data_IF_202920035540
#
_entry.id   IF_202920035540
#
_cell.length_a   1.000
_cell.length_b   1.000
_cell.length_c   1.000
_cell.angle_alpha   90.00
_cell.angle_beta   90.00
_cell.angle_gamma   90.00
#
_symmetry.space_group_name_H-M   'P 1'
#
loop_
_entity.id
_entity.type
_entity.pdbx_description
1 polymer ?
#
# COMPACT_ATOMS: atom_id res chain seq x y z
N UNK A 1 30.00 2.25 -26.77
CA UNK A 1 29.88 2.85 -27.96
C UNK A 1 28.83 2.38 -27.98
N UNK A 2 28.24 1.11 -27.87
CA UNK A 2 26.99 0.56 -28.05
C UNK A 2 25.57 1.48 -27.11
N UNK A 3 25.80 2.00 -26.07
CA UNK A 3 25.48 2.75 -24.84
C UNK A 3 24.73 4.19 -25.43
N UNK A 4 25.84 4.65 -26.21
CA UNK A 4 25.54 6.36 -26.94
C UNK A 4 24.96 6.06 -28.52
N UNK A 5 24.61 5.12 -28.69
CA UNK A 5 24.02 4.67 -30.04
C UNK A 5 22.17 4.86 -29.54
N UNK A 6 22.14 3.95 -28.63
CA UNK A 6 20.61 3.43 -28.24
C UNK A 6 20.02 5.07 -27.69
N UNK A 7 20.70 5.84 -27.50
CA UNK A 7 20.52 7.53 -27.24
C UNK A 7 20.21 7.98 -28.72
N UNK A 8 20.95 7.83 -29.03
CA UNK A 8 20.72 8.35 -30.63
C UNK A 8 19.39 8.21 -31.69
N UNK A 9 18.95 6.82 -31.06
CA UNK A 9 17.78 6.78 -31.56
C UNK A 9 16.58 7.05 -31.09
N UNK A 10 16.66 7.90 -29.79
CA UNK A 10 15.16 8.02 -29.48
C UNK A 10 14.99 9.47 -29.91
N UNK A 11 13.84 9.33 -30.19
CA UNK A 11 12.43 10.43 -30.93
C UNK A 11 12.57 10.98 -29.57
N UNK A 12 13.14 12.10 -29.71
CA UNK A 12 12.48 13.38 -28.39
C UNK A 12 11.24 14.37 -28.96
N UNK A 13 11.06 14.03 -30.27
CA UNK A 13 10.31 15.16 -30.96
C UNK A 13 8.68 14.34 -30.64
N UNK A 14 8.63 13.13 -30.69
CA UNK A 14 7.72 11.90 -30.31
C UNK A 14 7.31 12.05 -29.12
N UNK A 15 8.34 11.99 -28.96
CA UNK A 15 8.13 11.79 -27.04
C UNK A 15 7.31 12.80 -26.24
N UNK A 16 8.11 13.98 -26.60
CA UNK A 16 7.14 15.31 -26.15
C UNK A 16 5.83 15.82 -26.58
N UNK A 17 5.42 15.61 -28.25
CA UNK A 17 4.61 15.77 -28.62
C UNK A 17 3.32 14.99 -27.77
N UNK A 18 3.59 13.56 -27.70
CA UNK A 18 2.76 12.83 -26.50
C UNK A 18 2.67 12.82 -25.44
N UNK A 19 3.78 13.14 -24.53
CA UNK A 19 3.75 13.96 -23.46
C UNK A 19 2.67 14.72 -23.27
N UNK A 20 2.83 15.73 -23.94
CA UNK A 20 2.04 17.14 -23.79
C UNK A 20 1.25 17.59 -24.66
N UNK A 21 0.19 16.48 -24.54
CA UNK A 21 -0.74 17.10 -25.80
C UNK A 21 -2.10 17.52 -25.17
N UNK A 22 -2.72 17.87 -26.29
CA UNK A 22 -4.50 18.34 -26.12
C UNK A 22 -5.39 17.64 -24.83
N UNK A 23 -6.06 18.64 -24.19
CA UNK A 23 -7.08 18.35 -23.11
C UNK A 23 -8.14 16.75 -23.23
N UNK A 24 -7.76 16.05 -24.48
CA UNK A 24 -8.68 14.68 -25.12
C UNK A 24 -7.43 13.74 -25.45
N UNK A 25 -6.03 13.98 -24.98
CA UNK A 25 -4.73 13.25 -25.26
C UNK A 25 -5.73 11.73 -24.60
N UNK A 26 -5.56 10.42 -25.33
CA UNK A 26 -5.29 9.17 -24.75
C UNK A 26 -4.81 8.78 -23.61
N UNK A 27 -3.16 9.53 -23.14
CA UNK A 27 -2.65 9.20 -22.31
C UNK A 27 -3.34 10.09 -20.81
N UNK A 28 -3.83 11.38 -21.43
CA UNK A 28 -4.76 11.80 -19.93
C UNK A 28 -6.09 11.19 -19.59
N UNK A 29 -6.67 10.65 -20.94
CA UNK A 29 -7.94 9.63 -20.24
C UNK A 29 -7.33 8.88 -19.55
N UNK A 30 -6.59 8.02 -19.99
CA UNK A 30 -5.93 6.61 -19.34
C UNK A 30 -5.42 7.04 -17.94
N UNK A 31 -4.69 8.31 -17.67
CA UNK A 31 -4.16 8.63 -16.32
C UNK A 31 -5.21 9.17 -15.78
N UNK A 32 -6.94 9.64 -15.77
CA UNK A 32 -7.58 9.77 -15.08
C UNK A 32 -8.28 8.49 -15.11
N UNK A 33 -8.39 7.37 -15.84
CA UNK A 33 -8.93 5.70 -15.91
C UNK A 33 -8.23 5.45 -14.75
N UNK A 34 -6.45 5.24 -14.42
CA UNK A 34 -6.07 4.94 -13.49
C UNK A 34 -6.75 5.51 -12.25
N UNK A 35 -6.56 7.00 -11.76
CA UNK A 35 -7.11 7.11 -10.74
C UNK A 35 -8.29 6.87 -10.51
N UNK A 36 -9.08 7.18 -11.44
CA UNK A 36 -10.67 6.31 -10.90
C UNK A 36 -10.83 4.60 -10.41
N UNK A 37 -9.86 4.08 -11.07
CA UNK A 37 -9.79 2.20 -10.81
C UNK A 37 -9.40 2.65 -9.51
N UNK A 38 -8.33 3.38 -9.12
CA UNK A 38 -7.57 3.13 -7.80
C UNK A 38 -8.44 3.77 -7.01
N UNK A 39 -9.38 4.56 -7.10
CA UNK A 39 -10.24 5.29 -5.93
C UNK A 39 -11.04 4.63 -5.64
N UNK A 40 -11.82 3.51 -6.80
CA UNK A 40 -13.06 2.67 -6.65
C UNK A 40 -12.61 1.67 -5.70
N UNK A 41 -10.95 0.59 -6.59
CA UNK A 41 -10.88 -0.51 -5.81
C UNK A 41 -10.63 -0.16 -4.49
N UNK A 42 -9.68 0.74 -4.06
CA UNK A 42 -9.19 1.30 -3.03
C UNK A 42 -10.42 1.38 -1.94
N UNK A 43 -11.06 2.05 -2.18
CA UNK A 43 -12.54 2.59 -0.97
C UNK A 43 -13.18 1.20 -1.11
N UNK A 44 -13.84 0.40 -2.01
CA UNK A 44 -14.38 -0.96 -1.92
C UNK A 44 -13.18 -1.31 -1.44
N UNK A 45 -11.88 -1.73 -1.08
CA UNK A 45 -10.87 -3.00 -0.54
C UNK A 45 -10.99 -2.40 0.83
N UNK A 46 -11.28 -0.86 1.38
CA UNK A 46 -11.26 -0.65 2.90
C UNK A 46 -12.18 -0.82 3.47
N UNK A 47 -13.64 -0.83 2.40
CA UNK A 47 -14.91 -1.54 3.17
C UNK A 47 -15.07 -2.86 3.37
N UNK A 48 -14.66 -3.95 2.45
CA UNK A 48 -14.91 -5.02 2.79
C UNK A 48 -14.04 -5.19 3.69
N UNK A 49 -12.50 -4.70 3.69
CA UNK A 49 -11.44 -4.75 4.48
C UNK A 49 -12.03 -4.85 5.96
N UNK A 50 -12.44 -4.04 6.20
CA UNK A 50 -13.26 -3.07 7.91
C UNK A 50 -14.08 -4.45 7.93
N UNK A 51 -15.18 -5.01 7.18
CA UNK A 51 -15.70 -5.96 7.46
C UNK A 51 -15.12 -7.54 7.56
N UNK A 52 -14.68 -7.71 6.79
CA UNK A 52 -13.73 -8.84 7.07
C UNK A 52 -12.47 -9.27 8.20
N UNK A 53 -11.75 -7.68 8.52
CA UNK A 53 -11.20 -7.26 9.86
C UNK A 53 -11.91 -7.89 11.29
N UNK A 54 -13.35 -7.03 11.41
CA UNK A 54 -14.72 -7.74 12.39
C UNK A 54 -14.48 -9.37 12.29
N UNK A 55 -14.80 -9.71 11.54
CA UNK A 55 -15.17 -11.37 11.05
C UNK A 55 -13.53 -12.22 12.09
N UNK A 56 -12.88 -11.79 11.65
CA UNK A 56 -11.34 -11.99 12.04
C UNK A 56 -11.08 -12.18 13.35
N UNK A 57 -11.48 -10.79 14.02
CA UNK A 57 -11.06 -10.90 15.27
C UNK A 57 -12.20 -11.43 16.13
N UNK A 58 -13.49 -12.06 15.72
CA UNK A 58 -14.43 -12.72 16.01
C UNK A 58 -13.93 -14.14 17.00
N UNK A 59 -14.38 -14.24 17.89
CA UNK A 59 -13.99 -16.01 18.95
C UNK A 59 -14.68 -16.61 17.65
N UNK A 60 -16.23 -16.52 17.43
CA UNK A 60 -16.79 -17.55 16.75
C UNK A 60 -16.14 -18.13 15.88
N UNK A 61 -15.76 -19.34 15.05
CA UNK A 61 -15.10 -19.68 14.34
C UNK A 61 -15.78 -19.92 12.84
N UNK A 62 -17.28 -19.85 13.17
CA UNK A 62 -18.27 -19.47 11.69
C UNK A 62 -17.95 -18.18 11.38
N UNK A 63 -17.16 -17.62 11.66
CA UNK A 63 -17.17 -16.13 10.89
C UNK A 63 -15.39 -15.86 11.12
N UNK A 64 -14.70 -16.35 11.89
CA UNK A 64 -12.96 -16.26 11.23
C UNK A 64 -13.01 -17.31 10.52
N UNK A 65 -12.63 -18.67 10.01
CA UNK A 65 -12.60 -19.51 9.26
C UNK A 65 -12.65 -19.28 8.27
N UNK A 66 -14.23 -18.18 7.32
CA UNK A 66 -14.08 -18.09 6.01
C UNK A 66 -13.21 -16.79 5.56
N UNK A 67 -12.73 -16.22 6.49
CA UNK A 67 -12.19 -14.77 6.04
C UNK A 67 -10.46 -15.68 6.31
N UNK A 68 -10.40 -15.85 7.30
CA UNK A 68 -9.12 -16.86 7.23
C UNK A 68 -9.17 -17.69 5.67
N UNK A 69 -10.00 -18.46 5.66
CA UNK A 69 -9.98 -19.10 4.25
C UNK A 69 -9.68 -17.62 2.66
N UNK A 70 -10.61 -16.81 2.78
CA UNK A 70 -10.32 -15.96 1.79
C UNK A 70 -8.92 -15.41 1.65
N UNK A 71 -8.60 -15.38 3.03
CA UNK A 71 -6.65 -14.29 3.24
C UNK A 71 -6.22 -15.08 2.67
N UNK A 72 -5.94 -16.51 2.78
CA UNK A 72 -5.63 -17.70 2.18
C UNK A 72 -5.32 -17.79 0.97
N UNK A 73 -6.59 -17.33 0.24
CA UNK A 73 -6.41 -17.70 -1.13
C UNK A 73 -5.99 -16.07 -2.27
N UNK A 74 -6.53 -15.29 -1.42
CA UNK A 74 -6.38 -13.84 -2.17
C UNK A 74 -4.36 -13.32 -2.32
N UNK A 75 -3.93 -13.46 -0.91
CA UNK A 75 -2.65 -13.29 -0.34
C UNK A 75 -1.49 -14.54 -0.83
N UNK A 76 -2.39 -15.51 -0.78
CA UNK A 76 -1.32 -16.78 -1.46
C UNK A 76 -1.40 -16.83 -2.98
N UNK A 77 -2.06 -16.41 -3.64
CA UNK A 77 -2.23 -16.13 -5.10
C UNK A 77 -1.51 -15.29 -5.86
N UNK A 78 -1.13 -14.79 -7.24
CA UNK A 78 -0.26 -13.69 -7.64
C UNK A 78 -1.63 -12.83 -7.90
N UNK A 79 -1.53 -11.60 -8.02
CA UNK A 79 -2.78 -10.47 -8.48
C UNK A 79 -3.24 -10.64 -9.88
N UNK A 80 -2.44 -10.75 -10.67
CA UNK A 80 -2.41 -11.28 -12.29
C UNK A 80 -3.56 -12.16 -12.47
N UNK A 81 -2.79 -13.42 -11.98
CA UNK A 81 -3.69 -14.49 -12.13
C UNK A 81 -5.20 -14.97 -11.78
N UNK A 82 -5.25 -13.93 -10.68
CA UNK A 82 -6.56 -13.85 -10.05
C UNK A 82 -7.70 -12.21 -11.15
N UNK A 83 -6.67 -11.25 -11.55
CA UNK A 83 -7.32 -10.49 -12.60
C UNK A 83 -7.96 -11.86 -14.01
N UNK A 84 -6.79 -12.62 -14.46
CA UNK A 84 -7.40 -13.58 -15.69
C UNK A 84 -8.42 -14.25 -15.47
N UNK A 85 -8.29 -15.27 -13.84
CA UNK A 85 -9.27 -15.94 -13.62
C UNK A 85 -10.91 -15.47 -13.22
N UNK A 86 -10.74 -14.14 -12.95
CA UNK A 86 -11.87 -13.65 -12.86
C UNK A 86 -12.28 -12.50 -14.29
N UNK A 87 -11.96 -12.47 -15.46
CA UNK A 87 -12.05 -12.40 -16.65
C UNK A 87 -12.39 -13.27 -17.60
N UNK A 88 -11.30 -13.90 -17.51
CA UNK A 88 -11.18 -15.04 -18.95
C UNK A 88 -11.83 -16.24 -18.22
N UNK A 89 -11.09 -16.26 -17.35
CA UNK A 89 -11.76 -18.16 -16.33
C UNK A 89 -13.15 -18.05 -16.11
N UNK A 90 -13.92 -16.69 -15.64
CA UNK A 90 -15.40 -16.98 -15.21
C UNK A 90 -16.30 -16.35 -16.44
N UNK A 91 -15.65 -16.61 -17.28
CA UNK A 91 -16.27 -16.09 -18.83
C UNK A 91 -16.62 -17.66 -19.28
N UNK A 92 -15.43 -18.38 -19.22
CA UNK A 92 -15.29 -19.77 -19.83
C UNK A 92 -16.03 -20.62 -18.95
N UNK A 93 -16.02 -20.62 -17.42
CA UNK A 93 -17.20 -21.72 -16.81
C UNK A 93 -18.40 -21.18 -16.68
N UNK A 94 -19.34 -20.41 -16.62
CA UNK A 94 -20.18 -19.85 -16.83
C UNK A 94 -20.85 -20.27 -18.17
N UNK A 95 -20.33 -20.31 -19.31
CA UNK A 95 -20.98 -20.35 -20.71
C UNK A 95 -21.71 -19.75 -20.64
N UNK A 96 -22.68 -18.86 -20.36
CA UNK A 96 -23.82 -18.21 -20.39
C UNK A 96 -23.43 -16.53 -19.82
N UNK A 97 -23.48 -15.39 -20.32
CA UNK A 97 -23.00 -14.36 -19.56
C UNK A 97 -24.12 -13.76 -19.06
N UNK A 98 -25.24 -14.39 -18.87
CA UNK A 98 -26.29 -13.64 -18.37
C UNK A 98 -26.42 -13.61 -16.63
N UNK A 99 -25.72 -14.64 -16.32
CA UNK A 99 -25.46 -14.49 -14.51
C UNK A 99 -24.52 -14.01 -14.16
N UNK A 100 -23.37 -13.58 -14.41
CA UNK A 100 -22.12 -12.79 -14.40
C UNK A 100 -22.49 -11.63 -15.45
N UNK A 101 -23.19 -11.10 -16.26
CA UNK A 101 -22.82 -10.10 -16.65
C UNK A 101 -22.87 -9.07 -15.80
N UNK A 102 -22.58 -8.03 -15.92
CA UNK A 102 -21.48 -7.19 -16.40
C UNK A 102 -20.04 -7.68 -15.92
N UNK A 103 -19.79 -8.24 -15.81
CA UNK A 103 -18.36 -8.69 -14.54
C UNK A 103 -17.80 -9.36 -15.92
N UNK A 104 -18.20 -10.42 -16.81
CA UNK A 104 -17.61 -11.01 -17.67
C UNK A 104 -17.67 -10.39 -18.85
N UNK A 105 -18.32 -9.56 -18.98
CA UNK A 105 -18.06 -8.57 -20.35
C UNK A 105 -17.75 -6.89 -20.70
N UNK A 106 -17.35 -7.10 -19.58
CA UNK A 106 -16.64 -5.48 -18.84
C UNK A 106 -15.36 -5.72 -18.32
N UNK A 107 -14.50 -5.35 -18.96
CA UNK A 107 -12.93 -5.50 -18.33
C UNK A 107 -12.49 -4.59 -17.58
N UNK A 108 -13.39 -3.29 -17.52
CA UNK A 108 -12.99 -2.66 -16.44
C UNK A 108 -13.68 -2.76 -15.02
N UNK A 109 -14.78 -3.05 -14.76
CA UNK A 109 -15.72 -4.07 -14.39
C UNK A 109 -14.82 -5.13 -13.35
N UNK A 110 -14.71 -5.82 -14.49
CA UNK A 110 -14.11 -7.24 -13.61
C UNK A 110 -12.54 -6.84 -13.13
N UNK A 111 -11.57 -6.13 -13.40
CA UNK A 111 -10.58 -5.71 -13.28
C UNK A 111 -10.68 -5.01 -11.82
N UNK A 112 -11.73 -4.24 -12.02
CA UNK A 112 -11.68 -3.34 -11.00
C UNK A 112 -12.55 -4.00 -9.70
N UNK A 113 -12.99 -4.89 -9.96
CA UNK A 113 -13.26 -6.10 -8.85
C UNK A 113 -12.69 -6.68 -8.39
N UNK A 114 -11.79 -7.56 -9.07
CA UNK A 114 -10.54 -8.36 -8.76
C UNK A 114 -9.46 -7.30 -7.53
N UNK A 115 -8.96 -6.35 -8.53
CA UNK A 115 -8.38 -4.94 -7.18
C UNK A 115 -8.89 -4.82 -5.88
N UNK A 116 -10.25 -4.35 -5.81
CA UNK A 116 -10.90 -4.53 -5.03
C UNK A 116 -10.85 -5.61 -4.06
N UNK A 117 -11.64 -6.95 -4.37
CA UNK A 117 -11.23 -7.97 -3.70
C UNK A 117 -9.82 -8.46 -3.10
N UNK A 118 -8.71 -8.41 -4.16
CA UNK A 118 -7.94 -8.40 -3.42
C UNK A 118 -6.58 -7.63 -2.43
N UNK A 119 -7.19 -6.36 -2.38
CA UNK A 119 -6.89 -5.36 -1.64
C UNK A 119 -7.81 -4.98 -0.65
N UNK A 120 -8.95 -5.65 -0.58
CA UNK A 120 -9.99 -6.41 0.66
C UNK A 120 -9.29 -7.12 1.66
N UNK A 121 -8.17 -8.37 0.97
CA UNK A 121 -8.13 -9.31 2.10
C UNK A 121 -6.08 -8.14 2.21
N UNK A 122 -5.43 -7.48 2.28
CA UNK A 122 -4.37 -6.40 2.85
C UNK A 122 -5.28 -5.44 4.04
N UNK A 123 -6.10 -4.80 3.41
CA UNK A 123 -6.94 -3.90 4.36
C UNK A 123 -7.50 -4.80 5.68
N UNK A 124 -7.83 -6.00 5.46
CA UNK A 124 -8.24 -6.91 6.29
C UNK A 124 -6.82 -6.26 7.54
N UNK A 125 -5.98 -7.28 7.26
CA UNK A 125 -4.65 -7.49 8.33
C UNK A 125 -4.03 -5.64 8.46
N UNK A 126 -4.03 -4.87 7.88
CA UNK A 126 -3.97 -3.52 8.32
C UNK A 126 -5.06 -3.37 8.93
N UNK A 127 -6.23 -2.95 9.15
CA UNK A 127 -7.15 -3.05 10.23
C UNK A 127 -6.98 -3.61 11.50
N UNK A 128 -7.20 -4.92 11.25
CA UNK A 128 -6.86 -6.00 12.80
C UNK A 128 -5.11 -5.67 13.20
N UNK A 129 -4.50 -5.36 12.36
CA UNK A 129 -3.25 -4.95 13.38
C UNK A 129 -3.27 -3.32 13.94
N UNK A 130 -3.77 -2.37 13.45
CA UNK A 130 -4.45 -1.82 14.02
C UNK A 130 -5.05 -1.28 15.37
N UNK A 131 -6.06 -2.25 14.97
CA UNK A 131 -6.59 -2.57 16.03
C UNK A 131 -6.78 -3.44 17.16
N UNK A 132 -5.86 -4.12 16.90
CA UNK A 132 -4.86 -4.68 18.58
C UNK A 132 -3.41 -4.26 18.80
N UNK A 133 -3.33 -3.11 18.37
CA UNK A 133 -1.85 -2.22 18.33
C UNK A 133 -2.34 -1.13 19.56
N UNK A 134 -3.56 -0.98 20.06
CA UNK A 134 -3.98 -0.16 21.39
C UNK A 134 -4.04 -0.76 22.17
N UNK A 135 -3.48 -0.37 23.68
CA UNK A 135 -2.81 -0.57 24.53
C UNK A 135 -3.96 -1.62 25.59
N UNK A 136 -4.08 -2.77 25.69
CA UNK A 136 -5.05 -3.85 25.96
C UNK A 136 -5.45 -2.54 27.91
N UNK A 137 -3.85 -2.02 28.35
CA UNK A 137 -4.04 -1.40 29.71
C UNK A 137 -5.27 -0.21 30.06
N UNK A 138 -5.41 0.47 28.79
CA UNK A 138 -6.02 1.96 28.87
C UNK A 138 -7.60 1.39 28.54
N UNK A 139 -7.51 0.22 27.62
CA UNK A 139 -8.76 -0.80 27.82
C UNK A 139 -9.51 -1.09 28.81
N UNK A 140 -8.75 -1.57 30.03
CA UNK A 140 -8.72 -1.98 31.12
C UNK A 140 -9.05 -1.00 32.20
N UNK A 141 -8.13 -0.03 31.93
CA UNK A 141 -8.25 1.19 32.93
C UNK A 141 -9.97 2.12 32.79
N UNK A 142 -10.16 2.27 31.01
CA UNK A 142 -11.61 2.84 30.69
C UNK A 142 -12.81 1.69 31.76
N UNK A 143 -12.24 0.54 31.47
CA UNK A 143 -13.84 -0.23 31.75
C UNK A 143 -13.46 -0.47 33.81
N UNK A 144 -12.86 -0.26 33.99
CA UNK A 144 -12.70 -0.27 35.52
C UNK A 144 -13.22 1.23 36.24
N UNK A 145 -13.50 2.42 35.17
CA UNK A 145 -14.21 3.75 35.19
C UNK A 145 -15.84 3.22 34.93
N UNK A 146 -15.95 2.29 34.69
CA UNK A 146 -17.55 1.92 34.44
C UNK A 146 -17.80 2.19 32.52
N UNK A 147 -17.00 2.65 32.01
CA UNK A 147 -17.11 3.05 30.72
C UNK A 147 -17.70 1.29 29.57
N UNK A 148 -18.76 1.96 29.04
CA UNK A 148 -19.84 1.13 28.68
C UNK A 148 -18.74 0.27 26.88
N UNK A 149 -18.75 -1.06 26.93
CA UNK A 149 -17.90 -1.40 25.37
C UNK A 149 -17.86 -0.45 24.21
N UNK A 150 -19.08 0.34 23.60
CA UNK A 150 -18.96 0.91 22.96
C UNK A 150 -18.36 2.04 22.66
N UNK A 151 -18.56 2.64 24.02
CA UNK A 151 -17.99 3.98 24.33
C UNK A 151 -16.36 3.88 24.38
N UNK A 152 -15.95 2.67 24.84
CA UNK A 152 -14.72 2.17 25.01
C UNK A 152 -13.99 2.34 23.85
N UNK A 153 -14.37 1.63 22.49
CA UNK A 153 -14.17 1.09 21.16
C UNK A 153 -14.14 2.71 20.74
N UNK A 154 -15.42 3.54 20.65
CA UNK A 154 -15.16 5.18 19.85
C UNK A 154 -14.78 6.36 20.16
N UNK A 155 -13.92 6.11 21.73
CA UNK A 155 -13.66 6.97 22.33
C UNK A 155 -11.32 6.80 22.13
N UNK A 156 -11.15 5.53 23.11
CA UNK A 156 -9.92 4.90 23.09
C UNK A 156 -9.51 4.06 21.76
N UNK A 157 -10.18 3.41 21.30
CA UNK A 157 -9.67 2.56 20.50
C UNK A 157 -9.89 2.97 18.92
N UNK A 158 -10.56 3.04 18.46
CA UNK A 158 -10.80 3.65 16.45
C UNK A 158 -9.80 5.16 16.93
N UNK A 159 -9.90 5.88 17.76
CA UNK A 159 -9.02 6.91 17.37
C UNK A 159 -7.74 6.65 17.28
N UNK A 160 -7.09 5.69 18.19
CA UNK A 160 -5.78 5.58 18.07
C UNK A 160 -5.53 4.41 17.24
N UNK A 161 -6.47 3.53 16.84
CA UNK A 161 -6.20 2.42 16.04
C UNK A 161 -6.32 3.46 14.48
N UNK A 162 -6.94 3.86 14.29
CA UNK A 162 -6.55 5.23 12.60
C UNK A 162 -5.62 5.81 12.39
N UNK A 163 -4.68 6.18 13.66
CA UNK A 163 -3.31 6.60 13.79
C UNK A 163 -2.56 5.58 13.17
N UNK A 164 -2.83 4.50 13.41
CA UNK A 164 -1.35 3.16 13.09
C UNK A 164 -1.98 2.64 11.56
N UNK A 165 -3.58 3.15 11.43
CA UNK A 165 -4.00 2.10 10.18
C UNK A 165 -4.13 2.94 8.77
N UNK A 166 -4.13 5.00 8.84
CA UNK A 166 -4.00 5.58 8.35
C UNK A 166 -2.71 5.51 7.57
N UNK A 167 -1.38 5.71 7.88
CA UNK A 167 -0.59 5.50 7.19
C UNK A 167 -0.48 4.56 6.05
N UNK A 168 0.09 2.95 6.30
CA UNK A 168 -0.53 2.05 5.60
C UNK A 168 -1.09 2.08 4.60
N UNK A 169 -2.73 2.89 4.69
CA UNK A 169 -4.14 2.83 3.74
C UNK A 169 -3.24 3.24 2.38
N UNK A 170 -2.23 4.86 2.89
CA UNK A 170 -2.03 5.67 1.61
C UNK A 170 -0.74 4.73 0.97
N UNK A 171 0.28 4.15 1.73
CA UNK A 171 0.71 3.11 0.75
C UNK A 171 0.31 2.21 -0.06
N UNK A 172 -0.64 1.57 0.16
CA UNK A 172 -1.62 0.56 -0.29
C UNK A 172 -2.53 1.67 -1.83
N UNK A 173 -2.75 2.49 -1.33
CA UNK A 173 -3.50 3.75 -2.48
C UNK A 173 -2.30 3.78 -3.79
N UNK A 174 -0.71 4.04 -3.11
CA UNK A 174 0.34 4.25 -4.46
C UNK A 174 0.59 3.26 -4.84
N UNK A 175 0.10 1.38 -4.56
CA UNK A 175 0.54 0.48 -4.83
C UNK A 175 -0.86 0.20 -5.67
N UNK A 176 -1.83 0.52 -5.05
CA UNK A 176 -3.23 0.07 -6.22
C UNK A 176 -3.11 0.82 -7.62
N UNK A 177 -2.02 1.92 -7.82
CA UNK A 177 -2.37 3.02 -9.08
C UNK A 177 -1.32 2.61 -9.37
N UNK A 178 -0.29 1.75 -9.23
CA UNK A 178 0.48 0.93 -9.93
C UNK A 178 0.17 -0.18 -10.51
N UNK A 179 -1.10 -1.15 -9.74
CA UNK A 179 -1.18 -2.56 -9.83
C UNK A 179 -2.34 -1.93 -11.08
N UNK A 180 -2.83 -1.23 -11.34
CA UNK A 180 -4.10 -1.19 -12.41
C UNK A 180 -3.09 -1.41 -13.64
N UNK A 181 -1.86 -0.82 -13.62
CA UNK A 181 -1.26 -1.66 -15.30
C UNK A 181 -1.30 -3.31 -15.59
N UNK A 182 -1.57 -4.33 -14.55
CA UNK A 182 -1.86 -5.21 -15.02
C UNK A 182 -3.10 -5.51 -15.48
N UNK A 183 -4.11 -4.60 -15.43
CA UNK A 183 -5.39 -4.19 -16.02
C UNK A 183 -5.04 -4.35 -17.55
N UNK A 184 -3.83 -4.26 -18.47
CA UNK A 184 -3.35 -4.23 -19.13
C UNK A 184 -3.50 -5.65 -20.73
N UNK A 185 -3.48 -6.76 -19.63
CA UNK A 185 -3.65 -7.84 -20.03
C UNK A 185 -4.90 -8.23 -20.41
N UNK A 186 -5.91 -7.79 -19.93
CA UNK A 186 -7.05 -7.50 -20.25
C UNK A 186 -7.61 -6.77 -20.84
N UNK A 187 -7.16 -5.86 -21.70
CA UNK A 187 -7.10 -4.42 -22.93
C UNK A 187 -8.22 -3.59 -22.00
N UNK A 188 -7.79 -2.78 -20.65
CA UNK A 188 -8.29 -2.41 -20.51
C UNK A 188 -7.81 -0.90 -20.45
N UNK A 189 -8.57 0.05 -21.25
CA UNK A 189 -7.20 0.81 -21.87
C UNK A 189 -6.48 1.79 -20.74
N UNK A 190 -6.16 1.64 -19.81
CA UNK A 190 -5.30 2.45 -18.85
C UNK A 190 -3.76 2.42 -19.76
N UNK A 191 -2.94 3.31 -18.58
CA UNK A 191 -1.34 3.93 -19.69
C UNK A 191 -0.94 2.81 -20.09
N UNK A 192 -0.59 2.03 -19.19
CA UNK A 192 0.71 0.87 -19.85
C UNK A 192 -0.28 0.19 -21.07
N UNK A 193 -1.54 0.07 -21.28
CA UNK A 193 -2.43 -0.67 -22.28
C UNK A 193 -2.06 0.43 -23.88
N UNK A 194 -2.58 1.69 -23.12
CA UNK A 194 -2.33 2.84 -23.89
C UNK A 194 -1.16 3.33 -24.71
N UNK A 195 0.44 3.01 -23.98
CA UNK A 195 1.08 3.12 -24.58
C UNK A 195 1.53 1.75 -25.21
N UNK A 196 1.03 0.47 -25.07
CA UNK A 196 1.07 -0.49 -26.06
C UNK A 196 0.29 -0.78 -27.68
N UNK A 197 -0.62 0.41 -27.42
CA UNK A 197 -1.39 0.70 -28.08
C UNK A 197 -0.67 1.58 -29.67
N UNK A 198 -0.16 2.57 -28.43
CA UNK A 198 0.79 3.16 -29.57
C UNK A 198 1.87 2.50 -30.29
N UNK A 199 2.58 1.80 -29.19
CA UNK A 199 4.11 1.61 -29.73
C UNK A 199 3.82 0.65 -31.11
N UNK A 200 2.45 -0.81 -31.32
CA UNK A 200 2.13 -1.30 -31.88
C UNK A 200 2.08 -0.77 -33.46
N UNK A 201 1.21 0.39 -33.09
CA UNK A 201 0.90 1.29 -34.51
C UNK A 201 2.34 2.38 -34.74
N UNK A 202 3.27 2.70 -34.00
CA UNK A 202 4.33 3.42 -34.86
C UNK A 202 5.82 2.52 -34.35
N UNK A 203 5.76 1.27 -33.81
CA UNK A 203 7.14 1.13 -33.49
C UNK A 203 8.32 1.33 -33.06
N UNK A 204 7.97 2.72 -31.79
CA UNK A 204 8.66 3.42 -30.77
C UNK A 204 8.30 2.80 -29.13
N UNK A 205 8.63 1.80 -29.15
CA UNK A 205 8.67 1.14 -27.99
C UNK A 205 9.09 1.51 -26.57
N UNK A 206 10.23 1.91 -26.90
CA UNK A 206 10.93 2.82 -25.81
C UNK A 206 10.33 4.55 -25.50
N UNK A 207 9.94 5.00 -26.44
CA UNK A 207 9.27 6.60 -26.27
C UNK A 207 8.13 6.03 -25.54
N UNK A 208 7.21 5.39 -25.95
CA UNK A 208 5.37 5.20 -25.80
C UNK A 208 5.73 4.75 -24.40
N UNK A 209 6.55 3.66 -24.06
CA UNK A 209 6.76 3.27 -22.15
C UNK A 209 7.41 3.97 -21.58
N UNK A 210 7.96 5.20 -22.02
CA UNK A 210 8.53 6.15 -21.43
C UNK A 210 7.36 7.16 -20.83
N UNK A 211 6.78 7.48 -21.84
CA UNK A 211 5.48 8.44 -21.71
C UNK A 211 4.33 7.70 -20.51
N UNK A 212 3.90 6.54 -20.76
CA UNK A 212 3.39 5.75 -19.71
C UNK A 212 3.85 6.33 -18.35
N UNK A 213 5.65 5.60 -18.15
CA UNK A 213 6.59 6.10 -17.30
C UNK A 213 6.23 7.12 -16.37
N UNK A 214 6.84 8.48 -17.21
CA UNK A 214 6.24 9.76 -16.95
C UNK A 214 4.71 10.18 -16.03
N UNK A 215 3.95 9.95 -16.79
CA UNK A 215 2.88 9.75 -16.18
C UNK A 215 2.52 8.79 -15.10
N UNK A 216 2.75 7.79 -14.91
CA UNK A 216 2.89 6.91 -13.39
C UNK A 216 3.34 7.83 -12.23
N UNK A 217 4.75 8.23 -12.58
CA UNK A 217 5.89 9.03 -11.68
C UNK A 217 4.39 10.03 -11.15
N UNK A 218 3.84 11.09 -12.30
CA UNK A 218 3.47 11.99 -11.77
C UNK A 218 2.23 11.90 -10.70
N UNK A 219 1.29 10.68 -10.95
CA UNK A 219 0.42 10.02 -10.20
C UNK A 219 1.01 9.67 -9.15
N UNK A 220 1.95 8.79 -8.96
CA UNK A 220 2.49 8.48 -7.94
C UNK A 220 3.36 9.56 -6.98
N UNK A 221 3.96 10.58 -7.32
CA UNK A 221 4.45 11.36 -6.66
C UNK A 221 3.23 12.15 -6.38
N UNK A 222 2.13 12.75 -7.12
CA UNK A 222 0.59 13.36 -6.38
C UNK A 222 0.35 12.52 -4.86
N UNK A 223 0.16 11.26 -5.38
CA UNK A 223 -0.11 10.43 -3.96
C UNK A 223 0.64 10.46 -2.96
N UNK A 224 1.95 10.68 -3.11
CA UNK A 224 3.25 10.51 -1.87
C UNK A 224 2.72 11.66 -1.49
N UNK A 225 2.51 12.97 -1.94
CA UNK A 225 2.71 14.15 -1.42
C UNK A 225 1.60 14.17 -0.80
N UNK A 226 0.45 13.46 -1.28
CA UNK A 226 -0.90 13.60 -0.27
C UNK A 226 -0.37 12.66 0.89
N UNK A 227 0.18 11.49 0.76
CA UNK A 227 0.46 10.65 2.25
C UNK A 227 1.28 11.61 3.52
N UNK A 228 2.54 11.89 2.49
CA UNK A 228 3.20 12.52 3.44
C UNK A 228 2.55 14.03 4.31
N UNK A 229 1.89 14.69 3.90
CA UNK A 229 1.01 16.05 4.54
C UNK A 229 -0.48 14.89 5.69
N UNK A 230 -0.79 13.68 4.92
CA UNK A 230 -1.55 12.90 6.55
C UNK A 230 -0.47 12.21 7.21
N UNK A 231 0.51 12.08 6.90
CA UNK A 231 1.24 11.34 8.04
C UNK A 231 1.87 12.12 8.99
N UNK A 232 2.37 13.37 8.44
CA UNK A 232 2.92 14.95 9.31
C UNK A 232 2.18 14.35 10.39
N UNK A 233 0.23 14.44 10.02
CA UNK A 233 -0.46 15.19 11.08
C UNK A 233 -0.62 14.18 12.20
N UNK A 234 -0.68 12.80 11.86
CA UNK A 234 -0.78 11.87 12.33
C UNK A 234 0.47 11.04 13.03
N UNK A 235 1.66 11.42 12.85
CA UNK A 235 3.02 11.13 13.11
C UNK A 235 3.37 11.75 13.97
N UNK A 236 3.78 12.92 14.51
CA UNK A 236 3.97 14.08 15.49
C UNK A 236 3.27 13.93 16.63
N UNK A 237 2.33 13.26 16.99
CA UNK A 237 2.49 12.48 18.22
C UNK A 237 2.57 11.27 18.53
N UNK A 238 2.71 10.08 17.14
CA UNK A 238 3.47 9.20 17.79
C UNK A 238 5.09 9.32 18.35
N UNK A 239 5.83 10.26 17.86
CA UNK A 239 7.10 10.16 17.65
C UNK A 239 7.19 11.40 19.52
N UNK A 240 6.08 11.91 19.84
CA UNK A 240 6.04 12.55 21.60
C UNK A 240 5.92 11.23 22.51
N UNK A 241 4.98 10.24 21.99
CA UNK A 241 4.72 9.32 23.16
C UNK A 241 6.02 8.35 23.41
N UNK A 242 6.64 8.12 22.26
CA UNK A 242 7.76 6.92 22.13
C UNK A 242 9.26 8.04 22.79
N UNK A 243 9.14 9.13 23.07
CA UNK A 243 10.17 10.28 23.34
C UNK A 243 9.83 10.12 25.02
N UNK A 244 8.66 10.09 25.23
CA UNK A 244 8.45 9.85 26.61
C UNK A 244 8.83 8.67 27.03
N UNK A 245 8.77 7.59 26.55
CA UNK A 245 8.87 5.86 27.19
C UNK A 245 10.42 6.28 27.80
N UNK A 246 10.74 5.78 28.75
CA UNK A 246 11.93 5.27 29.57
C UNK A 246 12.58 4.21 28.10
N UNK A 247 13.85 4.19 28.01
CA UNK A 247 14.71 3.41 26.84
C UNK A 247 14.42 2.36 27.38
N UNK A 248 14.33 0.73 26.49
CA UNK A 248 14.17 -0.28 27.18
C UNK A 248 15.49 -0.88 27.79
N UNK A 249 15.71 -1.34 28.59
CA UNK A 249 17.02 -2.01 29.85
C UNK A 249 17.71 -2.51 28.59
N UNK A 250 18.07 -3.09 27.05
CA UNK A 250 18.90 -3.74 26.25
C UNK A 250 19.51 -2.54 25.64
N UNK A 251 18.78 -1.10 25.77
CA UNK A 251 19.19 0.05 25.27
C UNK A 251 20.53 0.22 26.18
N UNK A 252 20.26 0.51 27.30
CA UNK A 252 21.37 1.18 28.07
C UNK A 252 22.60 0.13 28.03
N UNK A 253 22.27 -1.59 27.77
CA UNK A 253 23.44 -2.19 27.52
C UNK A 253 24.33 -2.06 26.51
N UNK A 254 23.52 -1.66 25.10
CA UNK A 254 24.73 -1.58 24.42
C UNK A 254 25.04 0.31 24.17
N UNK A 255 24.33 1.33 24.73
CA UNK A 255 25.18 2.33 25.06
C UNK A 255 25.96 2.67 26.02
N UNK A 256 26.38 1.99 27.16
CA UNK A 256 27.11 1.62 28.40
C UNK A 256 27.80 0.58 27.93
N UNK A 257 28.09 0.14 26.88
CA UNK A 257 29.89 -0.81 26.18
C UNK A 257 30.79 0.43 25.60
N UNK A 258 30.39 1.76 25.51
CA UNK A 258 31.67 2.84 25.25
C UNK A 258 31.95 3.56 26.19
N UNK A 259 31.72 3.57 27.16
CA UNK A 259 31.97 4.75 28.30
C UNK A 259 33.20 3.53 29.06
N UNK A 260 33.98 3.23 29.05
CA UNK A 260 35.17 3.29 29.68
C UNK A 260 35.85 4.15 30.51
N UNK A 261 35.90 4.15 31.60
CA UNK A 261 35.80 4.81 33.31
C UNK A 261 37.23 4.95 32.80
N UNK A 262 37.68 6.40 32.32
CA UNK A 262 39.01 7.10 31.92
C UNK A 262 39.38 7.98 33.37
N UNK A 263 38.72 7.40 34.07
CA UNK A 263 39.47 7.90 35.64
C UNK A 263 40.30 7.04 36.82
N UNK A 264 40.82 6.31 35.77
CA UNK A 264 41.93 5.11 36.33
C UNK A 264 43.10 5.70 35.63
N UNK A 265 43.68 6.75 35.97
CA UNK A 265 44.87 7.19 35.89
C UNK A 265 45.72 7.68 37.14
N UNK A 266 45.47 6.39 37.96
CA UNK A 266 46.03 6.41 39.58
C UNK A 266 47.35 6.76 39.30
N UNK A 267 48.52 7.50 39.35
CA UNK A 267 49.49 8.08 39.42
C UNK A 267 50.03 6.86 40.30
N UNK A 268 51.31 6.04 39.47
CA UNK A 268 52.43 5.31 40.19
C UNK A 268 53.15 6.11 41.04
N UNK A 269 53.21 5.48 42.25
CA UNK A 269 54.66 6.92 42.85
C UNK A 269 55.80 6.15 42.89
N UNK A 270 56.65 6.74 42.08
CA UNK A 270 58.24 6.52 42.10
C UNK A 270 58.28 6.27 43.67
N UNK A 271 59.19 5.19 43.41
CA UNK A 271 59.34 4.27 45.15
C UNK A 271 60.93 3.94 44.66
N UNK A 272 62.16 4.92 45.54
CA UNK A 272 63.21 4.14 45.01
C UNK A 272 64.06 2.36 44.99
N UNK A 273 64.51 2.09 43.99
CA UNK A 273 65.30 1.23 44.12
C UNK A 273 66.83 1.63 44.38
N UNK A 274 67.33 1.24 45.69
CA UNK A 274 69.02 1.33 46.27
C UNK A 274 69.13 0.12 46.10
N UNK A 275 70.31 -0.40 45.40
CA UNK A 275 71.01 -1.40 46.07
C UNK A 275 70.82 -3.03 45.22
#
# INVERSE_FOLDING_TARGET
MRSLAVLASFDFSFFFRVLWPPWNSPFLVAGGLVLLITLIAQTAGIILGFILALGRISKNPLFKKPVDFYLYVFRGTPLLLQILLMYEGLAELTGNPVILFPITHNAIVAGTLTLALNEAAYMTEIIRAGLQAVDPGQIDAARALGMRRQLVMFRIVVPQALRIIVPPTFNEYINMSKNTSLLSTIAVPELLDTAQSYYTQNFRVFESLAVAAVYYLIITSFLTAIQRQIEARFGERQEERVAGRPAPPWRRLLTGAGQRDESVTGTVPEGEVKL
#
